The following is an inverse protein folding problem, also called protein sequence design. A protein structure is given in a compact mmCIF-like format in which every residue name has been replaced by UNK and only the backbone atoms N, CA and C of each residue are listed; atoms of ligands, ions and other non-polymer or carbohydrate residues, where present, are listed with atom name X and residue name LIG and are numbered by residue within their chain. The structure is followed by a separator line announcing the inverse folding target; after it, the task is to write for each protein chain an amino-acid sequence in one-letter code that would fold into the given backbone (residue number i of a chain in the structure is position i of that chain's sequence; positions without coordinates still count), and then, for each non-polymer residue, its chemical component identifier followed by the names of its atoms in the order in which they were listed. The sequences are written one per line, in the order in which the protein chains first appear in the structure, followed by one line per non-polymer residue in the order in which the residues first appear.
data_IF_626989057555
#
_entry.id   IF_626989057555
#
_cell.length_a   1.000
_cell.length_b   1.000
_cell.length_c   1.000
_cell.angle_alpha   90.00
_cell.angle_beta   90.00
_cell.angle_gamma   90.00
#
_symmetry.space_group_name_H-M   'P 1'
#
loop_
_entity.id
_entity.type
_entity.pdbx_description
1 polymer ?
#
# COMPACT_ATOMS: atom_id res chain seq x y z
N UNK A 1 25.79 16.15 1.29
CA UNK A 1 24.68 17.18 0.33
C UNK A 1 23.75 16.68 -0.61
N UNK A 2 24.32 15.27 -1.33
CA UNK A 2 23.59 14.72 -2.22
C UNK A 2 22.76 13.57 -1.94
N UNK A 3 23.30 13.17 -0.56
CA UNK A 3 22.33 12.05 0.02
C UNK A 3 20.82 12.76 0.74
N UNK A 4 21.48 14.22 1.34
CA UNK A 4 20.12 14.59 1.59
C UNK A 4 18.98 14.93 0.64
N UNK A 5 19.91 15.57 -0.50
CA UNK A 5 18.87 16.21 -1.89
C UNK A 5 17.83 15.08 -2.28
N UNK A 6 18.42 13.74 -2.72
CA UNK A 6 18.18 12.47 -2.96
C UNK A 6 16.79 12.04 -2.05
N UNK A 7 17.08 12.19 -0.91
CA UNK A 7 15.90 12.08 0.50
C UNK A 7 14.70 12.87 0.17
N UNK A 8 15.14 14.11 0.02
CA UNK A 8 14.31 15.77 0.07
C UNK A 8 13.22 15.07 -1.35
N UNK A 9 14.19 15.11 -2.51
CA UNK A 9 13.39 14.81 -3.67
C UNK A 9 12.06 13.58 -3.85
N UNK A 10 12.64 12.43 -3.14
CA UNK A 10 11.81 11.27 -2.90
C UNK A 10 10.57 12.02 -2.08
N UNK A 11 10.36 12.61 -0.47
CA UNK A 11 9.75 12.77 -0.24
C UNK A 11 8.90 13.48 -0.59
N UNK A 12 9.14 14.76 -1.67
CA UNK A 12 8.38 15.79 -2.09
C UNK A 12 7.62 14.87 -3.29
N UNK A 13 8.24 14.15 -4.40
CA UNK A 13 7.45 13.02 -5.21
C UNK A 13 6.17 12.29 -4.42
N UNK A 14 6.54 11.94 -2.92
CA UNK A 14 5.70 10.94 -2.30
C UNK A 14 4.27 12.31 -1.93
N UNK A 15 4.89 13.12 -1.75
CA UNK A 15 3.82 14.36 -1.21
C UNK A 15 3.16 14.95 -2.43
N UNK A 16 2.83 14.86 -3.50
CA UNK A 16 2.66 14.73 -4.67
C UNK A 16 1.43 14.07 -5.12
N UNK A 17 1.27 13.11 -4.76
CA UNK A 17 0.79 11.91 -5.11
C UNK A 17 -0.79 12.08 -4.23
N UNK A 18 -2.06 11.98 -5.97
CA UNK A 18 -3.36 12.29 -4.98
C UNK A 18 -3.89 11.89 -4.16
N UNK A 19 -4.68 12.37 -3.35
CA UNK A 19 -4.91 11.13 -1.66
C UNK A 19 -6.26 10.33 -2.17
N UNK A 20 -6.12 10.01 -2.92
CA UNK A 20 -7.17 9.51 -3.32
C UNK A 20 -6.24 7.63 -3.51
N UNK A 21 -4.97 7.43 -3.64
CA UNK A 21 -4.05 6.86 -3.61
C UNK A 21 -4.53 5.63 -2.58
N UNK A 22 -4.86 6.39 -1.31
CA UNK A 22 -4.53 5.84 -0.07
C UNK A 22 -5.81 5.95 0.58
N UNK A 23 -6.50 5.00 0.12
CA UNK A 23 -8.08 4.85 1.03
C UNK A 23 -7.84 3.87 2.15
N UNK A 24 -9.06 4.23 2.89
CA UNK A 24 -9.46 3.31 4.08
C UNK A 24 -9.81 1.69 3.90
N UNK A 25 -8.68 0.89 4.71
CA UNK A 25 -8.67 -0.77 4.63
C UNK A 25 -9.77 -1.31 4.85
N UNK A 26 -10.36 -2.39 3.68
CA UNK A 26 -11.55 -2.81 3.31
C UNK A 26 -12.19 -3.62 5.04
N UNK A 27 -11.05 -3.96 5.87
CA UNK A 27 -11.35 -4.47 7.31
C UNK A 27 -12.16 -3.41 7.91
N UNK A 28 -11.77 -1.56 7.74
CA UNK A 28 -12.35 -0.98 8.65
C UNK A 28 -13.89 -1.23 8.24
N UNK A 29 -14.74 -1.46 7.16
CA UNK A 29 -16.19 -1.89 7.27
C UNK A 29 -17.16 -2.78 8.07
N UNK A 30 -16.32 -3.67 8.50
CA UNK A 30 -17.01 -4.68 9.77
C UNK A 30 -18.08 -3.97 10.78
N UNK A 31 -18.84 -4.35 11.36
CA UNK A 31 -19.35 -3.35 12.59
C UNK A 31 -18.85 -4.28 13.83
N UNK A 32 -18.45 -5.25 13.72
CA UNK A 32 -18.22 -6.01 15.25
C UNK A 32 -16.61 -5.70 15.82
N UNK A 33 -16.37 -5.98 16.81
CA UNK A 33 -15.12 -5.20 17.11
C UNK A 33 -13.82 -6.78 16.32
N UNK A 34 -14.84 -8.27 16.88
CA UNK A 34 -14.46 -9.32 16.40
C UNK A 34 -14.52 -9.18 14.62
N UNK A 35 -15.04 -8.84 14.16
CA UNK A 35 -14.84 -8.91 12.74
C UNK A 35 -13.52 -7.72 12.15
N UNK A 36 -13.38 -6.63 12.91
CA UNK A 36 -12.88 -5.81 12.33
C UNK A 36 -11.06 -6.38 12.83
N UNK A 37 -11.02 -6.79 14.25
CA UNK A 37 -9.36 -7.52 14.58
C UNK A 37 -9.05 -8.65 13.28
N UNK A 38 -10.38 -9.58 12.78
CA UNK A 38 -10.39 -11.06 11.99
C UNK A 38 -9.90 -10.34 11.07
N UNK A 39 -10.62 -9.16 10.85
CA UNK A 39 -10.46 -8.74 9.33
C UNK A 39 -9.24 -8.03 9.04
N UNK A 40 -8.67 -7.29 9.58
CA UNK A 40 -6.94 -6.88 10.34
C UNK A 40 -6.18 -7.79 9.73
N UNK A 41 -6.18 -8.68 10.97
CA UNK A 41 -5.02 -9.98 10.72
C UNK A 41 -4.76 -10.37 9.24
N UNK A 42 -6.31 -10.72 8.83
CA UNK A 42 -5.82 -11.44 7.76
C UNK A 42 -5.68 -10.52 6.09
N UNK A 43 -6.05 -9.45 6.27
CA UNK A 43 -5.32 -8.26 5.66
C UNK A 43 -3.67 -8.07 5.98
N UNK A 44 -3.43 -7.77 6.99
CA UNK A 44 -2.09 -8.23 7.53
C UNK A 44 -1.24 -8.78 6.58
N UNK A 45 -1.46 -10.24 7.28
CA UNK A 45 -0.88 -11.33 6.69
C UNK A 45 -1.10 -11.48 5.03
N UNK A 46 -2.00 -11.11 4.72
CA UNK A 46 -2.20 -11.12 2.89
C UNK A 46 -1.32 -10.31 2.19
N UNK A 47 -1.31 -9.28 2.94
CA UNK A 47 -0.20 -7.95 2.42
C UNK A 47 1.64 -8.17 2.88
N UNK A 48 1.48 -8.98 4.00
CA UNK A 48 2.64 -9.50 4.21
C UNK A 48 3.62 -10.59 3.12
N UNK A 49 2.72 -11.57 2.79
CA UNK A 49 3.24 -12.54 1.92
C UNK A 49 3.01 -12.22 0.27
N UNK A 50 1.65 -11.13 -0.14
CA UNK A 50 2.09 -10.74 -0.92
C UNK A 50 1.31 -9.37 -1.83
N UNK A 51 2.16 -8.69 -0.86
CA UNK A 51 2.30 -7.33 -1.04
C UNK A 51 3.48 -7.15 -2.35
N UNK A 52 4.72 -8.02 -2.11
CA UNK A 52 5.67 -7.85 -3.21
C UNK A 52 5.00 -7.77 -4.60
N UNK A 53 4.03 -8.76 -4.72
CA UNK A 53 3.54 -8.76 -6.04
C UNK A 53 3.33 -7.16 -6.90
N UNK A 54 2.90 -6.35 -6.00
CA UNK A 54 2.41 -5.36 -6.93
C UNK A 54 4.04 -4.50 -7.79
N UNK A 55 5.33 -5.54 -7.82
CA UNK A 55 6.54 -4.92 -8.68
C UNK A 55 5.95 -5.30 -9.81
N UNK A 56 5.41 -6.42 -10.43
CA UNK A 56 4.95 -6.72 -11.57
C UNK A 56 3.52 -6.03 -12.09
N UNK A 57 2.80 -6.13 -11.14
CA UNK A 57 1.40 -5.31 -10.94
C UNK A 57 1.16 -4.12 -11.72
N UNK A 58 1.72 -3.35 -11.01
CA UNK A 58 1.36 -2.00 -11.43
C UNK A 58 2.06 -1.47 -12.67
N UNK A 59 3.38 -1.84 -13.01
CA UNK A 59 3.59 -1.85 -14.48
C UNK A 59 3.06 -2.61 -15.38
N UNK A 60 2.36 -3.64 -15.06
CA UNK A 60 1.56 -4.02 -16.29
C UNK A 60 -0.15 -3.51 -16.53
N UNK A 61 -0.45 -3.18 -15.08
CA UNK A 61 -1.60 -2.68 -15.74
C UNK A 61 -1.44 -0.98 -15.97
N UNK A 62 -0.44 -0.17 -15.95
CA UNK A 62 0.05 1.15 -16.56
C UNK A 62 0.13 0.49 -18.19
N UNK A 63 0.80 -0.58 -18.46
CA UNK A 63 0.33 -0.57 -20.07
C UNK A 63 -0.84 -1.46 -20.51
N UNK A 64 -1.59 -2.17 -19.34
CA UNK A 64 -3.00 -2.56 -20.16
C UNK A 64 -3.85 -1.30 -20.52
N UNK A 65 -3.78 -0.59 -19.47
CA UNK A 65 -4.51 1.13 -19.35
C UNK A 65 -4.09 1.64 -20.12
N UNK A 66 -3.20 2.03 -20.69
CA UNK A 66 -2.75 2.71 -21.74
C UNK A 66 -2.21 4.26 -20.99
N UNK A 67 -2.09 3.86 -19.69
CA UNK A 67 -1.74 4.97 -18.40
C UNK A 67 0.22 5.43 -18.83
N UNK A 68 0.77 6.40 -17.73
CA UNK A 68 1.63 6.60 -18.02
C UNK A 68 2.86 5.44 -17.54
N UNK A 69 3.41 4.64 -18.20
CA UNK A 69 4.38 3.66 -17.92
C UNK A 69 5.52 3.50 -16.87
N UNK A 70 5.36 5.47 -17.26
CA UNK A 70 7.06 5.59 -15.95
C UNK A 70 6.14 5.49 -14.59
N UNK A 71 4.68 6.17 -14.41
CA UNK A 71 4.66 6.66 -13.18
C UNK A 71 4.00 5.13 -12.82
N UNK A 72 3.54 3.95 -13.70
CA UNK A 72 3.73 2.40 -13.35
C UNK A 72 4.77 1.46 -13.01
N UNK A 73 5.73 1.94 -13.32
CA UNK A 73 7.13 1.66 -12.60
C UNK A 73 7.34 2.54 -11.71
N UNK A 74 7.59 3.57 -11.17
CA UNK A 74 7.55 4.24 -9.53
C UNK A 74 6.51 3.62 -9.03
N UNK A 75 5.68 3.54 -9.18
CA UNK A 75 4.21 2.80 -8.37
C UNK A 75 5.13 1.10 -8.17
N UNK A 76 5.32 0.66 -9.04
CA UNK A 76 6.17 -1.14 -9.00
C UNK A 76 7.26 -1.10 -8.38
N UNK A 77 7.79 -0.02 -7.68
CA UNK A 77 9.39 0.24 -7.07
C UNK A 77 8.70 0.45 -5.56
N UNK A 78 7.59 1.38 -5.33
CA UNK A 78 7.13 1.58 -4.15
C UNK A 78 5.79 1.08 -3.62
N UNK A 79 5.19 0.68 -3.93
CA UNK A 79 3.92 -0.15 -3.39
C UNK A 79 4.23 -1.68 -2.99
N UNK A 80 5.13 -2.45 -3.61
CA UNK A 80 5.64 -3.87 -2.92
C UNK A 80 6.36 -3.38 -1.12
N UNK A 81 6.94 -2.41 -1.10
CA UNK A 81 7.43 -2.16 0.07
C UNK A 81 6.56 -1.19 1.08
N UNK A 82 5.67 -0.83 1.00
CA UNK A 82 4.47 0.24 1.21
C UNK A 82 3.19 -0.94 1.72
N UNK A 83 3.09 -2.03 0.73
CA UNK A 83 1.91 -2.88 0.51
C UNK A 83 2.52 -3.88 1.80
N UNK A 84 4.13 -4.33 1.93
CA UNK A 84 4.37 -5.70 2.68
C UNK A 84 5.08 -4.97 4.07
N UNK A 85 5.46 -3.56 4.14
CA UNK A 85 6.11 -3.19 5.46
C UNK A 85 4.70 -2.95 5.99
N UNK A 86 3.29 -2.28 5.62
CA UNK A 86 2.30 -1.45 5.99
C UNK A 86 0.95 -2.46 6.29
N UNK A 87 1.32 -3.79 5.40
CA UNK A 87 0.48 -5.32 5.81
C UNK A 87 1.38 -5.78 7.37
N UNK A 88 2.88 -5.71 7.55
CA UNK A 88 3.16 -6.35 8.81
C UNK A 88 2.87 -5.51 9.72
N UNK A 89 2.90 -4.30 9.69
CA UNK A 89 2.24 -3.11 10.62
C UNK A 89 0.43 -3.89 11.30
N UNK A 90 -0.02 -3.91 10.13
CA UNK A 90 -1.64 -3.86 10.07
C UNK A 90 -1.71 -5.43 10.74
N UNK A 91 -0.86 -6.50 10.57
CA UNK A 91 -0.52 -7.89 11.42
C UNK A 91 -0.16 -7.78 12.46
N UNK A 92 0.80 -6.91 13.04
CA UNK A 92 1.65 -6.88 14.65
C UNK A 92 0.26 -5.62 15.35
N UNK A 93 -0.24 -4.96 14.58
CA UNK A 93 -1.40 -4.83 15.70
C UNK A 93 -3.15 -4.84 14.80
N UNK A 94 -2.73 -5.72 14.47
CA UNK A 94 -4.64 -6.47 14.48
C UNK A 94 -5.33 -6.28 15.53
N UNK A 95 -5.28 -5.98 17.13
CA UNK A 95 -5.94 -6.18 18.04
C UNK A 95 -6.36 -4.46 18.29
N UNK A 96 -5.21 -3.87 17.88
CA UNK A 96 -5.38 -2.10 17.55
C UNK A 96 -6.51 -1.33 17.01
N UNK A 97 -7.43 -0.68 17.07
CA UNK A 97 -8.39 -0.70 16.29
C UNK A 97 -8.41 0.72 15.10
N UNK A 98 -7.25 1.19 14.75
CA UNK A 98 -6.63 2.16 14.29
C UNK A 98 -6.15 1.60 12.73
N UNK A 99 -6.44 1.95 11.25
CA UNK A 99 -5.94 1.89 10.05
C UNK A 99 -4.96 2.23 9.89
N UNK A 100 -3.71 1.71 8.97
CA UNK A 100 -2.92 2.44 8.25
C UNK A 100 -2.83 1.86 7.11
N UNK A 101 -3.39 3.23 6.22
CA UNK A 101 -3.90 3.22 4.78
C UNK A 101 -2.92 2.66 3.97
N UNK A 102 -3.55 1.51 3.35
CA UNK A 102 -2.08 1.04 1.54
C UNK A 102 -2.79 1.78 0.51
N UNK A 103 -1.80 1.44 -0.56
CA UNK A 103 -1.88 2.22 -1.78
C UNK A 103 -3.15 1.05 -2.22
N UNK A 104 -4.02 1.73 -3.22
CA UNK A 104 -5.31 1.19 -3.45
C UNK A 104 -5.95 0.30 -2.33
N UNK A 105 -6.10 0.65 -2.05
CA UNK A 105 -6.65 -0.38 -0.78
C UNK A 105 -5.85 -1.57 -0.11
N UNK A 106 -4.94 -2.00 -0.66
CA UNK A 106 -4.34 -2.87 -0.11
C UNK A 106 -4.78 -3.94 -0.40
N UNK A 107 -5.53 -4.90 -1.52
CA UNK A 107 -6.31 -5.48 -1.73
C UNK A 107 -5.57 -6.21 -3.16
N UNK A 108 -4.67 -5.44 -4.10
CA UNK A 108 -4.04 -5.76 -5.21
C UNK A 108 -3.25 -6.24 -5.10
N UNK A 109 -2.90 -7.84 -5.41
CA UNK A 109 -2.12 -9.00 -5.55
C UNK A 109 -2.08 -9.91 -6.39
#
# INVERSE_FOLDING_TARGET
MKKTTILLVIILILCSTPSNLFAASPWTKAQTYGGKTGGKLVFGLKNVLFGWSSLFMEPAEAIANGENIWAGFGQGLAYPIINTVGGALQFLTFPAPFDIPLPETGEKF
#
